data_IF_277697513008
#
_entry.id   IF_277697513008
#
_cell.length_a   1.000
_cell.length_b   1.000
_cell.length_c   1.000
_cell.angle_alpha   90.00
_cell.angle_beta   90.00
_cell.angle_gamma   90.00
#
_symmetry.space_group_name_H-M   'P 1'
#
loop_
_entity.id
_entity.type
_entity.pdbx_description
1 polymer ?
#
# COMPACT_ATOMS: atom_id res chain seq x y z
N UNK A 1 17.65 -6.96 -2.23
CA UNK A 1 16.68 -6.50 -2.72
C UNK A 1 16.26 -5.93 -3.10
N UNK A 2 15.97 -6.02 -4.45
CA UNK A 2 15.68 -5.43 -5.68
C UNK A 2 14.22 -4.67 -5.37
N UNK A 3 14.22 -2.83 -4.68
CA UNK A 3 12.66 -2.25 -4.71
C UNK A 3 12.68 -1.76 -6.55
N UNK A 4 11.90 -2.23 -7.20
CA UNK A 4 11.32 -1.71 -8.67
C UNK A 4 9.75 -1.17 -8.13
N UNK A 5 9.54 0.01 -7.97
CA UNK A 5 8.02 1.01 -7.97
C UNK A 5 7.35 1.10 -9.35
N UNK A 6 6.49 0.85 -9.50
CA UNK A 6 5.89 1.19 -11.15
C UNK A 6 4.85 1.98 -11.12
N UNK A 7 4.81 3.45 -10.69
CA UNK A 7 4.00 4.64 -10.53
C UNK A 7 3.33 4.67 -12.17
N UNK A 8 1.86 4.05 -12.34
CA UNK A 8 1.32 4.36 -13.69
C UNK A 8 -0.10 4.36 -12.76
N UNK A 9 -0.95 5.39 -12.73
CA UNK A 9 -1.93 6.13 -12.11
C UNK A 9 -3.28 6.10 -13.40
N UNK A 10 -2.97 5.27 -14.13
CA UNK A 10 -4.30 5.24 -15.31
C UNK A 10 -3.79 4.54 -16.33
N UNK A 11 -3.51 3.25 -15.95
CA UNK A 11 -4.04 1.79 -16.21
C UNK A 11 -4.33 0.85 -15.69
N UNK A 12 -5.25 0.48 -16.35
CA UNK A 12 -5.38 -0.74 -15.71
C UNK A 12 -4.63 -2.14 -15.22
N UNK A 13 -4.26 -2.19 -14.18
CA UNK A 13 -2.95 -3.08 -13.79
C UNK A 13 -3.58 -4.61 -13.98
N UNK A 14 -3.85 -5.27 -14.72
CA UNK A 14 -4.53 -6.66 -14.60
C UNK A 14 -3.21 -7.35 -14.45
N UNK A 15 -3.51 -9.14 -14.47
CA UNK A 15 -2.66 -10.04 -14.01
C UNK A 15 -1.43 -10.49 -14.74
N UNK A 16 -1.78 -10.05 -16.45
CA UNK A 16 -0.74 -9.86 -17.33
C UNK A 16 -0.19 -8.66 -17.27
N UNK A 17 -0.59 -7.73 -17.22
CA UNK A 17 0.65 -6.66 -17.40
C UNK A 17 1.15 -6.82 -16.25
N UNK A 18 0.97 -7.16 -14.89
CA UNK A 18 1.69 -7.14 -13.67
C UNK A 18 2.86 -8.59 -14.12
N UNK A 19 2.42 -9.57 -14.53
CA UNK A 19 3.14 -10.72 -14.77
C UNK A 19 4.16 -10.06 -15.55
N UNK A 20 4.15 -9.26 -16.78
CA UNK A 20 4.91 -9.00 -18.05
C UNK A 20 6.25 -8.05 -17.15
N UNK A 21 6.03 -7.27 -16.45
CA UNK A 21 6.66 -6.04 -15.47
C UNK A 21 7.55 -7.29 -14.36
N UNK A 22 6.95 -8.06 -14.07
CA UNK A 22 7.93 -8.85 -12.91
C UNK A 22 8.82 -9.70 -13.98
N UNK A 23 8.53 -10.36 -14.77
CA UNK A 23 9.24 -11.28 -15.92
C UNK A 23 9.79 -10.47 -16.56
N UNK A 24 9.71 -8.95 -16.94
CA UNK A 24 10.76 -8.44 -17.63
C UNK A 24 12.09 -7.99 -16.12
N UNK A 25 11.69 -7.88 -15.10
CA UNK A 25 12.87 -7.62 -13.79
C UNK A 25 13.38 -8.44 -13.76
N UNK A 26 12.53 -9.93 -13.42
CA UNK A 26 13.33 -10.87 -13.47
C UNK A 26 14.49 -11.35 -14.26
N UNK A 27 14.54 -11.08 -15.61
CA UNK A 27 14.96 -11.31 -16.67
C UNK A 27 16.17 -10.22 -16.63
N UNK A 28 16.11 -9.13 -16.15
CA UNK A 28 16.99 -8.34 -16.14
C UNK A 28 18.18 -8.53 -14.59
N UNK A 29 17.96 -9.13 -14.16
CA UNK A 29 18.59 -9.68 -12.80
C UNK A 29 19.18 -10.71 -12.83
N UNK A 30 18.67 -11.95 -14.06
CA UNK A 30 18.72 -12.86 -13.83
C UNK A 30 18.32 -13.61 -13.26
N UNK A 31 17.27 -14.77 -13.76
CA UNK A 31 16.71 -15.76 -12.87
C UNK A 31 16.65 -16.41 -11.94
N UNK A 32 18.26 -16.50 -12.32
CA UNK A 32 18.64 -17.90 -11.16
C UNK A 32 19.57 -17.08 -9.89
N UNK A 33 19.26 -15.62 -9.80
CA UNK A 33 19.65 -14.77 -8.71
C UNK A 33 18.54 -14.35 -8.30
N UNK A 34 17.20 -14.79 -8.62
CA UNK A 34 15.90 -14.88 -8.15
C UNK A 34 14.91 -15.67 -7.32
N UNK A 35 15.40 -15.30 -5.70
CA UNK A 35 14.54 -16.23 -4.89
C UNK A 35 13.54 -16.13 -4.87
N UNK A 36 12.48 -15.01 -4.57
CA UNK A 36 11.25 -14.20 -4.45
C UNK A 36 10.73 -13.08 -5.07
N UNK A 37 9.66 -12.58 -5.05
CA UNK A 37 9.16 -11.20 -5.53
C UNK A 37 8.27 -10.98 -4.09
N UNK A 38 8.30 -9.91 -3.73
CA UNK A 38 7.06 -9.51 -3.17
C UNK A 38 5.97 -8.40 -3.55
N UNK A 39 4.99 -8.60 -3.47
CA UNK A 39 3.82 -6.89 -3.58
C UNK A 39 2.66 -7.70 -3.06
N UNK A 40 1.71 -6.68 -3.45
CA UNK A 40 -0.06 -6.45 -2.37
C UNK A 40 -0.06 -7.72 -2.32
N UNK A 41 -1.45 -8.07 -1.76
CA UNK A 41 -2.23 -9.07 -1.72
C UNK A 41 -3.08 -9.18 -2.69
N UNK A 42 -3.33 -7.63 -3.72
CA UNK A 42 -4.00 -7.74 -4.59
C UNK A 42 -4.64 -9.18 -5.19
N UNK A 43 -5.63 -9.35 -6.06
CA UNK A 43 -5.94 -10.15 -7.26
C UNK A 43 -5.39 -10.52 -8.12
N UNK A 44 -4.74 -9.27 -8.74
CA UNK A 44 -4.44 -9.30 -9.56
C UNK A 44 -2.34 -9.47 -9.88
N UNK A 45 -2.09 -9.59 -8.94
CA UNK A 45 -0.88 -9.98 -7.78
C UNK A 45 -0.92 -11.44 -7.88
N UNK A 46 -1.80 -11.96 -7.52
CA UNK A 46 -1.89 -13.31 -7.33
C UNK A 46 -2.42 -13.90 -8.24
N UNK A 47 -2.87 -13.73 -9.15
CA UNK A 47 -2.44 -14.12 -10.77
C UNK A 47 -1.38 -14.15 -11.08
N UNK A 48 -0.75 -12.67 -11.47
CA UNK A 48 0.31 -12.78 -11.82
C UNK A 48 1.55 -14.10 -11.16
N UNK A 49 1.48 -14.41 -9.81
CA UNK A 49 2.15 -15.37 -9.43
C UNK A 49 1.97 -16.75 -10.63
N UNK A 50 0.77 -17.17 -10.82
CA UNK A 50 0.69 -18.20 -11.14
C UNK A 50 1.79 -18.11 -12.43
N UNK A 51 1.63 -17.02 -13.46
CA UNK A 51 2.80 -16.67 -14.75
C UNK A 51 3.74 -16.56 -13.92
N UNK A 52 4.20 -15.96 -12.95
CA UNK A 52 5.59 -15.66 -12.82
C UNK A 52 6.69 -17.91 -12.86
N UNK A 53 5.55 -18.32 -11.72
CA UNK A 53 5.82 -19.38 -11.70
C UNK A 53 5.92 -20.58 -12.21
N UNK A 54 4.69 -20.32 -13.53
CA UNK A 54 4.80 -21.15 -14.66
C UNK A 54 6.30 -21.14 -15.55
N UNK A 55 6.65 -20.03 -15.36
CA UNK A 55 7.62 -19.33 -16.51
C UNK A 55 9.00 -19.42 -15.21
N UNK A 56 9.33 -19.83 -14.26
CA UNK A 56 10.43 -20.03 -13.40
C UNK A 56 9.75 -20.36 -12.02
N UNK A 57 9.84 -21.53 -11.87
CA UNK A 57 9.09 -22.27 -10.42
C UNK A 57 9.94 -22.20 -9.49
N UNK A 58 10.97 -22.11 -9.24
CA UNK A 58 11.74 -21.58 -8.03
C UNK A 58 11.39 -20.45 -7.57
N UNK A 59 11.24 -20.06 -8.15
CA UNK A 59 10.75 -18.23 -7.63
C UNK A 59 8.94 -18.22 -6.59
N UNK A 60 9.40 -17.36 -5.34
CA UNK A 60 8.21 -17.60 -4.36
C UNK A 60 7.73 -16.49 -4.48
N UNK A 61 6.58 -16.10 -4.27
CA UNK A 61 5.75 -15.02 -4.37
C UNK A 61 5.54 -14.57 -2.81
N UNK A 62 5.87 -13.72 -2.12
CA UNK A 62 5.38 -13.84 -0.79
C UNK A 62 4.48 -11.93 -0.70
N UNK A 63 3.46 -12.26 -0.18
CA UNK A 63 2.60 -11.50 0.27
C UNK A 63 3.07 -9.77 1.07
N UNK A 64 2.86 -8.44 0.75
CA UNK A 64 3.40 -7.66 1.16
C UNK A 64 2.58 -7.40 2.83
N UNK A 65 4.06 -7.59 3.96
CA UNK A 65 3.56 -7.63 4.91
C UNK A 65 2.79 -6.25 5.30
N UNK A 66 3.09 -5.08 4.92
CA UNK A 66 2.41 -3.69 5.33
C UNK A 66 1.04 -3.57 5.14
N UNK A 67 0.74 -4.01 3.76
CA UNK A 67 -0.39 -3.98 3.38
C UNK A 67 -1.45 -5.61 4.36
N UNK A 68 -0.87 -6.50 4.78
CA UNK A 68 -1.36 -7.38 5.55
C UNK A 68 -1.38 -6.74 7.00
N UNK A 69 -0.56 -5.93 7.29
CA UNK A 69 -0.96 -4.68 8.57
C UNK A 69 -1.85 -3.87 9.04
N UNK A 70 -2.16 -3.07 7.66
CA UNK A 70 -3.47 -2.63 6.99
C UNK A 70 -4.46 -2.75 7.12
N UNK A 71 -4.41 -4.03 6.46
CA UNK A 71 -6.08 -4.82 6.82
C UNK A 71 -6.56 -5.13 8.46
N UNK A 72 -5.35 -5.92 9.46
CA UNK A 72 -4.89 -6.43 10.14
C UNK A 72 -5.88 -4.63 11.12
N UNK A 73 -5.76 -3.55 11.18
CA UNK A 73 -6.08 -2.66 11.49
C UNK A 73 -7.54 -2.02 11.13
N UNK A 74 -7.90 -2.48 9.54
CA UNK A 74 -9.15 -1.86 9.29
C UNK A 74 -10.18 -3.26 10.05
N UNK A 75 -9.63 -4.61 10.35
CA UNK A 75 -10.69 -5.41 10.74
C UNK A 75 -10.49 -4.75 12.44
N UNK A 76 -9.42 -4.69 12.94
CA UNK A 76 -9.71 -3.52 14.58
C UNK A 76 -10.69 -2.77 14.93
N UNK A 77 -10.18 -2.01 13.48
CA UNK A 77 -11.48 -0.34 13.33
C UNK A 77 -13.40 -1.29 13.68
N UNK A 78 -13.30 -2.38 13.18
CA UNK A 78 -14.65 -2.61 13.05
C UNK A 78 -15.02 -3.64 14.66
N UNK A 79 -14.03 -3.64 15.48
CA UNK A 79 -14.35 -3.80 16.64
C UNK A 79 -15.30 -2.45 17.73
N UNK A 80 -16.27 -2.24 17.84
CA UNK A 80 -17.39 -1.05 18.08
C UNK A 80 -16.90 -0.74 19.47
N UNK A 81 -15.61 -0.84 20.46
CA UNK A 81 -14.94 -0.07 21.21
C UNK A 81 -13.70 0.70 20.58
N UNK A 82 -13.48 0.33 19.71
CA UNK A 82 -12.44 1.01 18.48
C UNK A 82 -12.82 1.66 17.66
N UNK A 83 -13.76 1.36 16.92
CA UNK A 83 -14.46 2.33 15.98
C UNK A 83 -14.98 3.41 16.68
N UNK A 84 -15.78 3.03 17.55
CA UNK A 84 -16.35 3.77 18.71
C UNK A 84 -14.74 5.50 18.99
N UNK A 85 -13.96 4.85 19.10
CA UNK A 85 -12.79 5.86 19.52
C UNK A 85 -12.09 6.57 18.56
N UNK A 86 -11.95 5.95 17.03
CA UNK A 86 -12.09 6.20 15.95
C UNK A 86 -12.78 7.36 15.59
N UNK A 87 -14.32 7.16 15.79
CA UNK A 87 -15.03 8.08 15.23
C UNK A 87 -14.87 9.45 16.01
N UNK A 88 -14.29 9.66 17.42
CA UNK A 88 -14.28 10.70 17.72
C UNK A 88 -12.88 10.95 17.47
N UNK A 89 -11.68 10.21 17.25
CA UNK A 89 -10.63 10.71 16.59
C UNK A 89 -11.02 11.79 15.39
N UNK A 90 -11.59 10.79 14.63
CA UNK A 90 -12.24 11.40 13.18
C UNK A 90 -12.63 13.05 13.71
N UNK A 91 -13.79 13.11 14.45
CA UNK A 91 -14.23 14.32 15.12
C UNK A 91 -13.19 15.12 15.16
N UNK A 92 -12.35 14.86 16.04
CA UNK A 92 -11.18 16.44 16.42
C UNK A 92 -10.32 16.42 15.02
N UNK A 93 -9.93 15.06 14.55
CA UNK A 93 -9.15 15.45 12.86
C UNK A 93 -9.71 16.63 12.11
N UNK A 94 -11.43 16.01 12.07
CA UNK A 94 -12.47 17.38 11.15
C UNK A 94 -12.24 18.68 11.91
N UNK A 95 -12.86 18.62 12.97
CA UNK A 95 -12.37 19.84 13.97
C UNK A 95 -11.69 20.91 13.17
N UNK A 96 -9.77 20.08 13.15
CA UNK A 96 -8.94 21.02 13.46
C UNK A 96 -8.94 21.39 11.86
N UNK A 97 -9.02 20.50 10.91
CA UNK A 97 -9.09 20.73 9.51
C UNK A 97 -10.30 21.64 9.07
N UNK A 98 -10.80 22.16 9.64
CA UNK A 98 -12.21 22.58 9.09
C UNK A 98 -12.37 24.01 10.24
N UNK A 99 -11.49 24.33 10.97
CA UNK A 99 -11.33 25.20 12.04
C UNK A 99 -10.23 25.90 11.37
N UNK A 100 -10.31 27.20 10.91
CA UNK A 100 -9.26 28.38 10.44
C UNK A 100 -7.85 28.04 11.49
N UNK A 101 -8.08 28.41 13.17
CA UNK A 101 -7.39 28.90 13.93
C UNK A 101 -6.66 27.42 14.39
N UNK A 102 -6.90 26.20 14.96
CA UNK A 102 -6.65 25.18 14.93
C UNK A 102 -5.81 24.71 14.03
N UNK A 103 -6.38 24.60 12.75
CA UNK A 103 -5.57 24.34 11.53
C UNK A 103 -3.99 25.09 11.29
N UNK A 104 -4.35 26.43 11.33
CA UNK A 104 -2.92 27.21 11.34
C UNK A 104 -2.03 26.65 12.34
N UNK A 105 -2.44 26.86 13.59
CA UNK A 105 -1.76 26.48 15.26
C UNK A 105 -1.20 25.43 14.74
N UNK A 106 -1.74 24.43 13.94
CA UNK A 106 -1.36 22.76 14.02
C UNK A 106 0.12 23.10 12.86
N UNK A 107 -0.29 23.62 11.72
CA UNK A 107 0.80 23.61 10.86
C UNK A 107 1.83 24.77 11.31
N UNK A 108 1.77 25.55 12.17
CA UNK A 108 2.84 26.51 12.61
C UNK A 108 3.64 25.57 13.35
N UNK A 109 3.22 24.80 14.70
CA UNK A 109 3.71 24.24 15.74
C UNK A 109 4.16 22.65 15.44
N UNK A 110 3.50 22.24 14.36
CA UNK A 110 4.12 20.84 14.56
C UNK A 110 4.55 20.56 12.99
N UNK A 111 4.12 21.16 11.72
CA UNK A 111 4.53 20.80 10.51
C UNK A 111 5.42 21.94 9.82
N UNK A 112 5.83 22.59 10.26
CA UNK A 112 6.91 23.86 10.46
C UNK A 112 6.21 24.72 9.06
N UNK A 113 4.92 24.81 9.29
CA UNK A 113 4.50 25.31 7.79
C UNK A 113 3.57 24.38 6.66
N UNK A 114 3.94 23.05 6.64
CA UNK A 114 3.55 22.06 5.68
C UNK A 114 2.05 22.05 6.05
N UNK A 115 1.18 21.67 5.04
CA UNK A 115 0.00 21.33 4.98
C UNK A 115 -0.38 19.98 5.30
N UNK A 116 -1.21 19.65 5.68
CA UNK A 116 -1.90 18.18 6.33
C UNK A 116 -2.06 17.68 5.32
N UNK A 117 -1.68 16.44 4.70
CA UNK A 117 -2.51 15.63 3.96
C UNK A 117 -3.72 15.14 4.26
N UNK A 118 -4.30 14.93 3.14
CA UNK A 118 -5.66 13.70 4.05
C UNK A 118 -5.03 12.71 4.09
N UNK A 119 -5.90 12.20 5.54
CA UNK A 119 -6.08 10.53 5.47
C UNK A 119 -6.45 10.20 4.16
N UNK A 120 -5.37 9.16 4.14
CA UNK A 120 -5.85 8.09 2.83
C UNK A 120 -6.93 7.50 3.37
N UNK A 121 -7.91 7.12 2.57
CA UNK A 121 -9.07 6.46 3.46
C UNK A 121 -8.51 4.81 3.18
N UNK A 122 -8.41 4.26 4.39
CA UNK A 122 -7.83 3.13 4.32
C UNK A 122 -8.71 2.14 4.02
#
# INVERSE_FOLDING_TARGET
MLHAHADDSNMTKDAKWVSSHILKAIKEVDPKNVLQFTADNAFANILAEKFVRTEYPHIVFGGCVAHGINLLFEDMGKLAWIGAIFDKCNDIVSFIKNSHQPHIMLMDFFTNGATLLKPGVI
#
